data_IF_546702007604
#
_entry.id   IF_546702007604
#
_cell.length_a   1.000
_cell.length_b   1.000
_cell.length_c   1.000
_cell.angle_alpha   90.00
_cell.angle_beta   90.00
_cell.angle_gamma   90.00
#
_symmetry.space_group_name_H-M   'P 1'
#
loop_
_entity.id
_entity.type
_entity.pdbx_description
1 polymer ?
#
# COMPACT_ATOMS: atom_id res chain seq x y z
N UNK A 1 -24.75 12.79 25.52
CA UNK A 1 -24.03 11.63 24.42
C UNK A 1 -22.81 12.16 24.55
N UNK A 2 -22.07 11.05 24.25
CA UNK A 2 -20.40 11.81 23.96
C UNK A 2 -20.11 10.96 22.41
N UNK A 3 -19.65 12.07 21.64
CA UNK A 3 -19.62 11.88 20.11
C UNK A 3 -18.33 11.01 19.96
N UNK A 4 -19.27 9.54 19.52
CA UNK A 4 -18.72 8.39 18.90
C UNK A 4 -17.77 8.96 17.91
N UNK A 5 -16.03 8.44 18.08
CA UNK A 5 -15.08 8.70 16.81
C UNK A 5 -15.58 8.11 15.74
N UNK A 6 -16.12 9.18 14.73
CA UNK A 6 -16.42 8.84 13.40
C UNK A 6 -15.44 7.79 12.98
N UNK A 7 -15.47 6.95 13.13
CA UNK A 7 -14.27 5.76 12.30
C UNK A 7 -14.78 6.47 11.09
N UNK A 8 -14.50 7.26 10.48
CA UNK A 8 -14.06 7.12 8.64
C UNK A 8 -13.56 6.42 8.39
N UNK A 9 -13.85 5.12 8.18
CA UNK A 9 -13.68 4.02 7.36
C UNK A 9 -13.58 4.36 6.00
N UNK A 10 -12.63 5.06 5.42
CA UNK A 10 -12.70 5.47 4.04
C UNK A 10 -12.28 4.25 3.56
N UNK A 11 -13.11 3.55 2.92
CA UNK A 11 -13.63 2.20 2.34
C UNK A 11 -12.04 2.43 1.30
N UNK A 12 -11.11 1.51 1.81
CA UNK A 12 -9.79 1.42 1.20
C UNK A 12 -10.50 0.03 0.52
N UNK A 13 -9.68 -0.13 -1.34
CA UNK A 13 -9.69 -1.08 -1.91
C UNK A 13 -9.46 -2.38 -1.30
N UNK A 14 -10.42 -3.33 -1.42
CA UNK A 14 -10.21 -4.81 -1.24
C UNK A 14 -8.72 -5.66 -1.28
N UNK A 15 -7.68 -5.37 -2.59
CA UNK A 15 -6.78 -5.79 -2.67
C UNK A 15 -5.58 -4.88 -1.43
N UNK A 16 -5.93 -3.69 -0.64
CA UNK A 16 -4.83 -3.14 -0.22
C UNK A 16 -4.59 -3.84 0.99
N UNK A 17 -5.47 -5.41 1.30
CA UNK A 17 -4.22 -5.97 2.28
C UNK A 17 -2.97 -7.12 1.31
N UNK A 18 -2.65 -7.01 0.29
CA UNK A 18 -1.62 -6.89 -0.18
C UNK A 18 -0.75 -6.14 -0.54
N UNK A 19 -1.14 -4.56 -0.21
CA UNK A 19 0.08 -3.77 -0.31
C UNK A 19 0.49 -3.43 1.44
N UNK A 20 2.20 -4.12 1.31
CA UNK A 20 3.27 -4.26 1.93
C UNK A 20 4.17 -3.33 1.19
N UNK A 21 5.11 -2.91 2.74
CA UNK A 21 6.55 -2.10 2.12
C UNK A 21 7.28 -3.40 1.38
N UNK A 22 7.24 -4.62 1.42
CA UNK A 22 7.94 -5.90 0.74
C UNK A 22 7.23 -6.20 -0.77
N UNK A 23 5.97 -6.13 -0.54
CA UNK A 23 5.69 -6.13 -2.56
C UNK A 23 5.87 -5.15 -3.13
N UNK A 24 5.28 -3.62 -2.23
CA UNK A 24 6.04 -2.41 -3.02
C UNK A 24 7.68 -2.60 -3.33
N UNK A 25 8.46 -2.76 -2.44
CA UNK A 25 9.74 -3.28 -3.07
C UNK A 25 9.92 -4.61 -4.05
N UNK A 26 9.40 -5.30 -3.89
CA UNK A 26 9.10 -6.52 -5.08
C UNK A 26 8.54 -5.54 -6.25
N UNK A 27 7.72 -4.74 -6.59
CA UNK A 27 7.41 -3.35 -7.55
C UNK A 27 8.12 -3.08 -8.46
N UNK A 28 8.84 -2.09 -7.22
CA UNK A 28 9.77 -1.48 -7.39
C UNK A 28 11.83 -1.89 -7.77
N UNK A 29 11.97 -3.45 -7.82
CA UNK A 29 12.90 -3.98 -7.45
C UNK A 29 14.23 -3.25 -6.45
N UNK A 30 13.25 -3.46 -5.24
CA UNK A 30 13.88 -2.72 -4.25
C UNK A 30 13.66 -3.04 -3.14
N UNK A 31 15.02 -2.53 -2.12
CA UNK A 31 14.72 -3.46 -0.68
C UNK A 31 13.52 -3.02 0.21
N UNK A 32 12.45 -3.53 0.95
CA UNK A 32 11.97 -3.11 1.64
C UNK A 32 12.26 -2.08 2.76
N UNK A 33 13.59 -2.09 2.90
CA UNK A 33 14.03 -0.98 3.87
C UNK A 33 14.31 0.45 3.16
N UNK A 34 14.15 0.25 1.39
CA UNK A 34 14.54 1.57 1.03
C UNK A 34 12.91 2.17 0.64
N UNK A 35 12.18 1.54 1.20
CA UNK A 35 10.75 2.13 0.94
C UNK A 35 10.15 3.07 1.98
N UNK A 36 9.91 3.81 1.88
CA UNK A 36 10.07 5.33 3.08
C UNK A 36 8.41 5.11 3.66
N UNK A 37 7.71 5.41 2.73
CA UNK A 37 6.20 5.50 2.80
C UNK A 37 5.37 4.85 1.79
N UNK A 38 4.28 4.12 2.02
CA UNK A 38 3.18 3.52 1.16
C UNK A 38 1.74 3.86 2.08
N UNK A 39 0.97 4.52 0.99
CA UNK A 39 -0.29 4.79 1.12
C UNK A 39 -1.01 4.44 0.33
N UNK A 40 -2.30 3.66 1.05
CA UNK A 40 -3.64 2.93 0.40
C UNK A 40 -4.81 3.96 0.12
N UNK A 41 -5.01 4.31 -0.93
CA UNK A 41 -6.16 5.13 -1.68
C UNK A 41 -7.07 4.21 -1.93
N UNK A 42 -8.34 5.07 -1.99
CA UNK A 42 -9.33 4.02 -2.83
C UNK A 42 -9.47 3.40 -3.94
N UNK A 43 -8.29 4.18 -5.33
CA UNK A 43 -8.27 3.52 -6.54
C UNK A 43 -6.67 3.01 -6.51
N UNK A 44 -6.28 3.65 -6.04
CA UNK A 44 -4.52 4.19 -6.35
C UNK A 44 -3.73 3.76 -4.91
N UNK A 45 -2.16 3.54 -5.34
CA UNK A 45 -1.33 3.22 -3.79
C UNK A 45 -0.62 4.14 -4.60
N UNK A 46 0.19 5.18 -3.12
CA UNK A 46 1.20 5.77 -3.59
C UNK A 46 2.20 4.82 -2.77
N UNK A 47 3.44 4.98 -3.77
CA UNK A 47 4.82 4.35 -3.07
C UNK A 47 5.73 5.82 -2.94
N UNK A 48 6.56 5.65 -2.11
CA UNK A 48 7.65 6.65 -1.63
C UNK A 48 8.89 6.02 -1.45
N UNK A 49 9.84 5.90 -2.19
CA UNK A 49 11.04 4.94 -1.97
C UNK A 49 12.55 5.53 -1.98
N UNK A 50 13.57 4.94 -2.08
CA UNK A 50 14.55 5.74 -2.69
C UNK A 50 14.50 5.89 -4.29
N UNK A 51 14.63 6.94 -4.53
CA UNK A 51 14.61 7.16 -5.78
C UNK A 51 13.04 6.86 -6.71
N UNK A 52 12.65 6.42 -5.85
CA UNK A 52 10.68 6.25 -6.17
C UNK A 52 9.84 6.76 -5.56
N UNK A 53 8.73 7.54 -6.55
CA UNK A 53 7.50 8.35 -6.03
C UNK A 53 6.61 8.12 -7.14
N UNK A 54 5.68 7.33 -6.77
CA UNK A 54 4.70 6.62 -7.95
C UNK A 54 3.19 6.90 -7.27
N UNK A 55 2.41 6.96 -8.44
CA UNK A 55 0.97 6.28 -8.16
C UNK A 55 0.62 4.80 -9.03
N UNK A 56 0.33 4.04 -8.40
CA UNK A 56 0.84 2.33 -8.92
C UNK A 56 -1.18 1.76 -8.68
N UNK A 57 -1.57 1.20 -9.11
CA UNK A 57 -2.67 0.70 -9.35
C UNK A 57 -2.47 -0.76 -8.28
N UNK A 58 -3.74 -1.15 -7.66
CA UNK A 58 -3.97 -2.09 -6.49
C UNK A 58 -3.72 -3.72 -7.45
N UNK A 59 -3.65 -3.64 -9.30
CA UNK A 59 -3.43 -4.57 -9.84
C UNK A 59 -2.15 -4.88 -9.96
N UNK A 60 -0.89 -3.93 -10.12
CA UNK A 60 0.41 -3.97 -10.42
C UNK A 60 1.00 -4.85 -8.98
N UNK A 61 0.08 -5.41 -7.62
CA UNK A 61 1.06 -5.46 -6.84
C UNK A 61 0.87 -7.04 -7.37
N UNK A 62 1.84 -7.38 -6.34
CA UNK A 62 2.08 -9.27 -6.60
C UNK A 62 1.18 -9.49 -5.47
N UNK A 63 0.24 -10.51 -5.74
CA UNK A 63 -0.39 -11.33 -5.17
C UNK A 63 0.58 -11.94 -4.04
N UNK A 64 0.15 -11.65 -2.69
CA UNK A 64 1.03 -11.78 -1.82
C UNK A 64 2.10 -13.24 -2.14
N UNK A 65 3.84 -12.86 -1.94
CA UNK A 65 4.88 -14.02 -1.81
C UNK A 65 4.32 -15.05 -0.87
N UNK A 66 3.97 -16.09 -1.46
CA UNK A 66 4.05 -17.00 -0.49
C UNK A 66 3.22 -16.99 0.64
N UNK A 67 2.08 -17.68 0.45
CA UNK A 67 0.98 -18.91 0.87
C UNK A 67 1.98 -19.56 1.35
N UNK A 68 2.24 -20.25 2.91
CA UNK A 68 2.28 -21.21 3.26
C UNK A 68 1.17 -21.72 4.30
#
# INVERSE_FOLDING_TARGET
MLPIPETSSKPVHRLARFVTKATAALLFNLKPEQIKRVECWRYVVYVNGEGVSQFVSYADFPPIVGVE
#
